data_IF_171938289550
#
_entry.id   IF_171938289550
#
_cell.length_a   1.000
_cell.length_b   1.000
_cell.length_c   1.000
_cell.angle_alpha   90.00
_cell.angle_beta   90.00
_cell.angle_gamma   90.00
#
_symmetry.space_group_name_H-M   'P 1'
#
loop_
_entity.id
_entity.type
_entity.pdbx_description
1 polymer ?
#
# COMPACT_ATOMS: atom_id res chain seq x y z
N UNK A 1 31.98 -15.28 -3.88
CA UNK A 1 30.82 -16.17 -4.01
C UNK A 1 29.63 -15.86 -4.55
N UNK A 2 29.13 -16.01 -6.03
CA UNK A 2 28.13 -15.94 -6.13
C UNK A 2 27.10 -17.04 -5.83
N UNK A 3 26.08 -16.36 -4.60
CA UNK A 3 25.15 -17.04 -4.48
C UNK A 3 23.52 -16.98 -5.62
N UNK A 4 23.78 -17.93 -5.71
CA UNK A 4 23.11 -18.60 -6.51
C UNK A 4 21.49 -18.17 -6.38
N UNK A 5 20.86 -17.33 -6.77
CA UNK A 5 19.76 -16.84 -6.19
C UNK A 5 18.20 -18.33 -6.02
N UNK A 6 18.16 -18.38 -4.63
CA UNK A 6 17.50 -19.60 -4.76
C UNK A 6 16.20 -19.80 -4.10
N UNK A 7 14.84 -19.99 -4.26
CA UNK A 7 14.08 -19.87 -3.38
C UNK A 7 14.08 -20.14 -2.11
N UNK A 8 13.30 -19.04 -1.34
CA UNK A 8 13.83 -19.58 0.52
C UNK A 8 12.92 -21.17 0.64
N UNK A 9 11.80 -21.03 -0.04
CA UNK A 9 11.28 -22.41 0.37
C UNK A 9 11.83 -23.70 -0.02
N UNK A 10 12.73 -23.78 -1.20
CA UNK A 10 13.55 -24.86 -1.50
C UNK A 10 14.53 -24.85 -0.74
N UNK A 11 15.86 -23.74 -0.33
CA UNK A 11 16.74 -23.90 0.66
C UNK A 11 15.91 -24.79 1.66
N UNK A 12 15.00 -24.00 2.59
CA UNK A 12 14.81 -24.71 3.67
C UNK A 12 14.05 -26.23 3.42
N UNK A 13 13.03 -26.62 2.80
CA UNK A 13 12.84 -27.61 2.16
C UNK A 13 14.10 -28.97 2.18
N UNK A 14 15.47 -27.98 1.38
CA UNK A 14 16.73 -28.91 1.43
C UNK A 14 17.11 -28.92 3.11
N UNK A 15 17.30 -28.38 3.82
CA UNK A 15 17.54 -27.76 4.54
C UNK A 15 17.21 -29.04 6.05
N UNK A 16 15.57 -28.83 5.82
CA UNK A 16 14.85 -29.65 6.47
C UNK A 16 15.09 -31.29 6.20
N UNK A 17 14.95 -31.60 5.25
CA UNK A 17 14.68 -32.99 4.47
C UNK A 17 15.93 -33.15 4.68
N UNK A 18 16.81 -34.67 4.96
CA UNK A 18 18.28 -34.89 4.35
C UNK A 18 18.04 -34.85 2.85
N UNK A 19 18.69 -34.16 1.86
CA UNK A 19 18.64 -33.81 0.61
C UNK A 19 18.67 -34.77 -0.45
N UNK A 20 18.43 -36.62 0.16
CA UNK A 20 18.72 -37.18 -0.48
C UNK A 20 16.97 -37.61 -1.48
N UNK A 21 15.94 -36.72 -1.39
CA UNK A 21 14.63 -36.86 -1.84
C UNK A 21 14.27 -35.35 -2.58
N UNK A 22 14.92 -34.18 -2.45
CA UNK A 22 14.69 -32.91 -2.81
C UNK A 22 15.21 -33.02 -4.44
N UNK A 23 14.62 -33.15 -5.60
CA UNK A 23 14.57 -33.04 -6.45
C UNK A 23 14.70 -31.21 -7.10
N UNK A 24 15.80 -30.58 -6.37
CA UNK A 24 15.64 -29.23 -6.87
C UNK A 24 15.75 -29.00 -8.63
N UNK A 25 14.46 -28.61 -9.07
CA UNK A 25 14.32 -28.14 -10.60
C UNK A 25 14.97 -26.82 -10.40
N UNK A 26 16.04 -26.73 -10.65
CA UNK A 26 16.35 -25.32 -11.18
C UNK A 26 15.47 -24.51 -12.02
N UNK A 27 14.70 -23.60 -10.85
CA UNK A 27 13.38 -22.54 -11.17
C UNK A 27 13.78 -21.47 -12.52
N UNK A 28 13.76 -21.94 -13.60
CA UNK A 28 13.93 -21.24 -14.39
C UNK A 28 13.60 -19.36 -14.43
N UNK A 29 12.75 -19.12 -13.51
CA UNK A 29 12.34 -18.20 -13.10
C UNK A 29 11.66 -17.88 -11.63
N UNK A 30 12.89 -16.67 -11.24
CA UNK A 30 12.52 -16.82 -8.76
C UNK A 30 11.98 -15.43 -9.71
N UNK A 31 10.72 -14.95 -8.87
CA UNK A 31 10.18 -14.08 -8.95
C UNK A 31 10.33 -13.28 -6.90
N UNK A 32 10.30 -12.56 -6.29
CA UNK A 32 10.39 -11.51 -5.19
C UNK A 32 8.78 -11.55 -4.85
N UNK A 33 9.05 -12.18 -3.40
CA UNK A 33 7.49 -12.01 -2.70
C UNK A 33 6.89 -10.19 -2.28
N UNK A 34 6.01 -10.13 -2.92
CA UNK A 34 5.33 -8.48 -2.40
C UNK A 34 5.67 -8.19 -1.14
N UNK A 35 5.01 -9.28 -0.22
CA UNK A 35 4.85 -9.22 0.99
C UNK A 35 6.26 -9.73 1.84
N UNK A 36 6.98 -10.59 1.37
CA UNK A 36 8.26 -10.39 2.36
C UNK A 36 9.60 -10.32 1.66
N UNK A 37 10.00 -9.91 0.82
CA UNK A 37 11.15 -9.38 -0.19
C UNK A 37 11.34 -10.90 -0.61
N UNK A 38 11.77 -12.25 -0.51
CA UNK A 38 12.15 -13.05 -0.22
C UNK A 38 12.07 -13.79 -2.30
N UNK A 39 12.57 -14.22 -2.40
CA UNK A 39 12.93 -14.41 -3.60
C UNK A 39 12.07 -16.38 -3.77
N UNK A 40 11.22 -16.43 -4.70
CA UNK A 40 10.41 -17.93 -4.59
C UNK A 40 9.81 -18.46 -5.95
N UNK A 41 9.97 -19.35 -6.19
CA UNK A 41 10.13 -20.18 -7.47
C UNK A 41 8.60 -20.83 -7.91
N UNK A 42 8.30 -21.11 -9.27
CA UNK A 42 6.43 -21.04 -9.95
C UNK A 42 5.68 -21.67 -8.83
N UNK A 43 6.55 -23.27 -8.66
CA UNK A 43 6.05 -23.96 -7.84
C UNK A 43 5.57 -23.80 -6.07
N UNK A 44 6.39 -22.68 -5.57
CA UNK A 44 6.07 -22.04 -4.32
C UNK A 44 5.00 -20.79 -4.46
N UNK A 45 4.69 -20.41 -5.14
CA UNK A 45 3.26 -19.02 -5.90
C UNK A 45 2.26 -19.29 -5.13
N UNK A 46 1.29 -18.29 -4.34
CA UNK A 46 0.05 -18.34 -4.04
C UNK A 46 -0.57 -18.91 -4.72
N UNK A 47 -1.38 -19.68 -4.64
CA UNK A 47 -3.02 -20.18 -5.37
C UNK A 47 -3.63 -18.60 -6.00
N UNK A 48 -4.12 -17.89 -4.94
CA UNK A 48 -5.01 -16.66 -4.90
C UNK A 48 -4.58 -15.86 -5.66
N UNK A 49 -2.67 -15.23 -5.31
CA UNK A 49 -2.15 -14.11 -5.59
C UNK A 49 -0.61 -14.34 -6.43
N UNK A 50 -1.01 -14.09 -7.27
CA UNK A 50 0.18 -14.27 -8.72
C UNK A 50 1.80 -13.39 -8.52
N UNK A 51 1.75 -13.22 -7.44
CA UNK A 51 3.00 -12.17 -6.78
C UNK A 51 3.13 -12.20 -5.51
N UNK A 52 2.96 -13.40 -4.64
CA UNK A 52 3.34 -13.77 -3.45
C UNK A 52 3.48 -15.12 -2.95
N UNK A 53 4.46 -15.41 -2.42
CA UNK A 53 4.96 -16.94 -2.46
C UNK A 53 3.79 -17.19 -0.76
N UNK A 54 3.82 -19.25 -0.95
CA UNK A 54 2.76 -19.90 -0.51
C UNK A 54 2.97 -19.52 0.85
N UNK A 55 4.08 -19.10 1.35
CA UNK A 55 4.38 -18.87 3.03
C UNK A 55 2.77 -18.17 3.37
N UNK A 56 2.45 -18.45 4.72
CA UNK A 56 1.20 -18.03 5.32
C UNK A 56 1.93 -16.89 6.16
N UNK A 57 1.33 -15.44 5.31
CA UNK A 57 2.03 -14.15 5.69
C UNK A 57 1.56 -13.43 7.25
N UNK A 58 0.48 -14.23 7.52
CA UNK A 58 -0.06 -13.47 8.81
C UNK A 58 1.06 -14.36 10.38
N UNK A 59 1.00 -15.65 10.13
CA UNK A 59 1.84 -16.58 10.93
C UNK A 59 3.25 -15.98 10.98
N UNK A 60 3.57 -15.67 9.53
CA UNK A 60 4.76 -15.16 9.49
C UNK A 60 5.19 -13.78 9.80
N UNK A 61 4.35 -12.64 10.28
CA UNK A 61 4.30 -11.40 10.61
C UNK A 61 4.29 -11.66 11.80
N UNK A 62 3.67 -12.65 12.84
CA UNK A 62 3.50 -12.18 14.22
C UNK A 62 4.28 -12.91 14.34
N UNK A 63 5.37 -14.08 14.43
CA UNK A 63 6.22 -14.17 14.68
C UNK A 63 7.72 -13.45 14.53
N UNK A 64 7.82 -12.61 13.68
CA UNK A 64 9.26 -11.58 13.34
C UNK A 64 8.64 -10.73 13.41
N UNK A 65 8.19 -10.13 15.04
CA UNK A 65 7.62 -8.82 15.34
C UNK A 65 8.97 -7.85 15.22
N UNK A 66 10.52 -8.24 15.23
CA UNK A 66 11.37 -7.05 15.30
C UNK A 66 11.55 -7.15 13.56
N UNK A 67 11.01 -7.46 12.76
CA UNK A 67 10.93 -6.84 11.02
C UNK A 67 9.77 -5.90 10.86
N UNK A 68 8.45 -6.22 11.96
CA UNK A 68 7.82 -5.19 11.68
C UNK A 68 8.03 -3.86 10.96
N UNK A 69 8.63 -3.16 11.81
CA UNK A 69 9.12 -1.50 11.54
C UNK A 69 9.97 -1.43 10.43
N UNK A 70 10.29 -2.25 9.38
CA UNK A 70 11.48 -2.52 8.41
C UNK A 70 11.00 -2.01 7.09
N UNK A 71 9.36 -2.28 7.45
CA UNK A 71 9.12 -2.61 6.14
C UNK A 71 9.27 -3.82 4.99
N UNK A 72 9.97 -4.74 5.18
CA UNK A 72 10.69 -5.35 4.42
C UNK A 72 9.19 -6.85 4.45
N UNK A 73 8.40 -6.97 5.90
CA UNK A 73 7.38 -7.65 5.63
C UNK A 73 6.76 -7.13 6.22
N UNK A 74 5.56 -8.02 5.52
CA UNK A 74 3.68 -7.92 5.36
C UNK A 74 2.78 -8.71 5.63
N UNK A 75 1.56 -8.23 6.79
CA UNK A 75 0.81 -9.18 6.31
C UNK A 75 -0.15 -9.91 5.61
N UNK A 76 -0.83 -8.88 4.61
CA UNK A 76 -1.36 -8.60 3.45
C UNK A 76 -1.52 -7.63 2.49
N UNK A 77 -1.58 -7.76 1.52
CA UNK A 77 -1.75 -6.81 0.29
C UNK A 77 -1.80 -5.30 1.10
N UNK A 78 -3.38 -5.31 1.31
CA UNK A 78 -4.14 -4.15 2.53
C UNK A 78 -2.79 -3.54 3.51
N UNK A 79 -2.44 -4.59 4.11
CA UNK A 79 -1.24 -3.71 4.93
C UNK A 79 -0.16 -3.17 4.32
N UNK A 80 0.43 -3.72 3.59
CA UNK A 80 1.79 -3.58 2.31
C UNK A 80 0.95 -2.18 1.45
N UNK A 81 -0.40 -2.03 0.94
CA UNK A 81 -0.62 -0.89 0.36
C UNK A 81 -0.62 0.37 1.31
N UNK A 82 -1.41 0.22 2.38
CA UNK A 82 -1.51 0.92 3.87
C UNK A 82 -0.04 1.91 3.60
N UNK A 83 1.00 0.89 4.35
CA UNK A 83 2.33 1.00 4.51
C UNK A 83 3.06 2.04 3.56
N UNK A 84 2.98 1.74 2.41
CA UNK A 84 3.68 1.73 0.96
C UNK A 84 3.27 3.35 0.49
N UNK A 85 1.85 3.52 0.58
CA UNK A 85 0.87 4.60 0.43
C UNK A 85 0.34 4.93 1.25
N UNK A 86 0.35 5.61 2.03
CA UNK A 86 -0.46 6.00 3.15
C UNK A 86 -2.19 6.91 2.90
N UNK A 87 -1.61 7.40 1.39
CA UNK A 87 -3.05 7.58 0.85
C UNK A 87 -4.18 6.92 1.02
N UNK A 88 -3.80 5.60 0.25
CA UNK A 88 -4.62 4.04 0.68
C UNK A 88 -5.00 3.67 1.44
N UNK A 89 -4.55 4.49 2.71
CA UNK A 89 -5.64 4.40 3.80
C UNK A 89 -6.82 5.13 3.69
N UNK A 90 -7.88 3.70 4.19
CA UNK A 90 -9.69 4.58 4.38
C UNK A 90 -8.86 5.75 5.20
N UNK A 91 -9.84 7.18 4.89
CA UNK A 91 -9.86 7.43 6.07
C UNK A 91 -10.23 7.75 6.93
N UNK A 92 -10.39 7.68 8.14
CA UNK A 92 -10.88 7.42 9.42
C UNK A 92 -12.23 8.67 8.86
N UNK A 93 -13.35 7.59 9.31
CA UNK A 93 -14.67 9.05 8.74
C UNK A 93 -14.66 10.34 9.54
N UNK A 94 -13.94 10.47 10.44
CA UNK A 94 -13.63 11.79 11.02
C UNK A 94 -13.57 12.37 10.06
N UNK A 95 -11.93 12.30 9.79
CA UNK A 95 -10.95 13.07 8.82
C UNK A 95 -12.08 13.16 7.63
N UNK A 96 -12.30 12.46 7.12
CA UNK A 96 -13.34 12.49 5.54
C UNK A 96 -14.27 13.47 6.08
N UNK A 97 -15.04 13.74 7.33
CA UNK A 97 -16.27 14.64 7.15
C UNK A 97 -15.28 15.91 7.69
N UNK A 98 -13.92 16.06 8.43
CA UNK A 98 -13.53 17.52 8.24
C UNK A 98 -13.14 18.03 7.12
N UNK A 99 -12.67 17.14 6.31
CA UNK A 99 -12.32 17.92 4.74
C UNK A 99 -13.17 18.14 4.24
N UNK A 100 -14.30 17.56 4.05
CA UNK A 100 -16.06 18.20 3.58
C UNK A 100 -16.40 18.99 4.28
N UNK A 101 -15.99 19.50 5.54
CA UNK A 101 -16.73 20.75 6.51
C UNK A 101 -15.60 21.81 5.99
N UNK A 102 -14.55 21.69 5.77
CA UNK A 102 -13.68 22.55 5.04
C UNK A 102 -13.96 22.63 3.79
N UNK A 103 -13.97 22.55 3.36
CA UNK A 103 -14.61 22.33 1.30
C UNK A 103 -15.76 23.11 1.39
N UNK A 104 -16.72 23.21 2.26
CA UNK A 104 -18.16 23.50 2.54
C UNK A 104 -18.08 25.40 2.88
N UNK A 105 -16.52 25.21 3.72
CA UNK A 105 -16.80 26.70 4.43
C UNK A 105 -16.04 27.57 3.09
N UNK A 106 -15.24 27.10 2.35
CA UNK A 106 -14.17 27.60 1.14
C UNK A 106 -15.34 27.96 0.36
N UNK A 107 -16.20 27.45 -0.16
CA UNK A 107 -17.53 27.71 -1.18
C UNK A 107 -18.50 28.80 -0.41
N UNK A 108 -18.59 28.63 0.82
CA UNK A 108 -19.32 29.64 1.53
C UNK A 108 -19.10 31.00 1.43
N UNK A 109 -17.86 30.94 1.95
CA UNK A 109 -16.41 32.01 2.21
C UNK A 109 -17.05 32.65 0.59
N UNK A 110 -16.06 32.25 -0.63
CA UNK A 110 -15.96 32.27 -1.79
C UNK A 110 -17.56 33.11 -2.38
N UNK A 111 -18.50 32.49 -1.98
CA UNK A 111 -19.41 32.95 -2.70
C UNK A 111 -20.17 34.39 -1.47
N UNK A 112 -20.14 34.68 -0.54
CA UNK A 112 -20.05 36.14 0.06
C UNK A 112 -18.84 37.06 -0.54
N UNK A 113 -17.68 37.04 -0.94
CA UNK A 113 -16.88 37.66 -1.94
C UNK A 113 -17.36 38.12 -3.16
N UNK A 114 -17.80 37.02 -3.59
CA UNK A 114 -18.38 37.37 -5.16
C UNK A 114 -19.94 38.33 -4.48
N UNK A 115 -21.06 37.86 -3.93
CA UNK A 115 -22.07 38.91 -3.55
C UNK A 115 -21.84 40.40 -3.23
N UNK A 116 -20.38 40.37 -1.86
CA UNK A 116 -20.42 41.87 -1.97
C UNK A 116 -19.02 42.60 -2.82
N UNK A 117 -18.99 41.52 -4.27
CA UNK A 117 -17.88 42.63 -4.79
C UNK A 117 -19.10 43.07 -6.24
N UNK A 118 -20.24 42.81 -6.14
CA UNK A 118 -21.73 42.35 -7.19
C UNK A 118 -22.31 43.73 -6.31
N UNK A 119 -22.53 43.67 -5.29
CA UNK A 119 -23.07 44.93 -4.10
C UNK A 119 -22.25 45.93 -4.77
N UNK A 120 -20.64 46.01 -4.79
CA UNK A 120 -20.37 47.25 -5.02
C UNK A 120 -20.49 47.83 -6.31
N UNK A 121 -20.26 46.91 -6.96
CA UNK A 121 -20.65 47.54 -8.65
C UNK A 121 -21.71 47.89 -8.78
N UNK A 122 -23.16 47.15 -8.34
CA UNK A 122 -24.39 47.93 -8.58
C UNK A 122 -24.15 49.17 -7.90
N UNK A 123 -24.04 49.54 -6.56
CA UNK A 123 -23.57 50.58 -6.24
C UNK A 123 -23.12 51.48 -6.85
N UNK A 124 -22.01 51.48 -7.62
CA UNK A 124 -21.11 52.40 -8.25
C UNK A 124 -21.73 52.71 -9.09
N UNK A 125 -22.39 51.83 -10.09
CA UNK A 125 -23.24 52.07 -11.24
C UNK A 125 -24.28 52.93 -10.85
N UNK A 126 -25.04 52.77 -9.78
CA UNK A 126 -26.16 53.70 -9.27
C UNK A 126 -25.99 55.52 -9.41
N UNK A 127 -24.53 55.52 -8.30
CA UNK A 127 -23.94 56.74 -8.74
C UNK A 127 -23.63 57.36 -9.50
N UNK A 128 -23.20 56.78 -11.02
CA UNK A 128 -22.70 57.09 -11.88
C UNK A 128 -23.71 57.79 -12.81
N UNK A 129 -25.05 57.53 -12.50
CA UNK A 129 -26.42 57.66 -13.69
C UNK A 129 -27.03 58.76 -12.69
N UNK A 130 -26.90 59.63 -11.87
CA UNK A 130 -27.22 60.43 -11.25
C UNK A 130 -26.19 62.01 -11.79
#
# INVERSE_FOLDING_TARGET
MSDTPMCYICREMMAKRSAQRFVFLNPDKLERCLLCNRPFCTRHKAVENNTVCKIRHDSYYDNHRNLHGTGTIFRNMEHRNIEMDPSNAELDPIMKFLREREAIQKRVEEKKRIEEAAKREVTSEEIAKQ
#
